data_IF_553769996543
#
_entry.id   IF_553769996543
#
_cell.length_a   1.000
_cell.length_b   1.000
_cell.length_c   1.000
_cell.angle_alpha   90.00
_cell.angle_beta   90.00
_cell.angle_gamma   90.00
#
_symmetry.space_group_name_H-M   'P 1'
#
loop_
_entity.id
_entity.type
_entity.pdbx_description
1 polymer ?
#
# COMPACT_ATOMS: atom_id res chain seq x y z
N UNK A 1 0.31 2.14 24.89
CA UNK A 1 1.11 2.34 23.87
C UNK A 1 0.82 1.20 22.34
N UNK A 2 1.65 -0.36 23.10
CA UNK A 2 1.57 -1.23 22.49
C UNK A 2 0.22 -1.75 21.49
N UNK A 3 -0.66 -1.55 22.25
CA UNK A 3 -1.82 -1.67 21.89
C UNK A 3 -2.66 -0.84 21.01
N UNK A 4 -2.60 0.46 20.75
CA UNK A 4 -2.96 1.31 20.70
C UNK A 4 -2.05 1.15 18.76
N UNK A 5 -0.75 0.82 18.83
CA UNK A 5 -0.05 1.04 18.13
C UNK A 5 -0.85 0.03 17.11
N UNK A 6 -0.90 -1.42 17.53
CA UNK A 6 -1.20 -2.59 16.55
C UNK A 6 -3.12 -2.33 15.98
N UNK A 7 -3.78 -1.45 16.49
CA UNK A 7 -4.95 -1.05 16.03
C UNK A 7 -4.76 0.11 15.25
N UNK A 8 -4.03 0.82 15.47
CA UNK A 8 -3.85 2.00 14.05
C UNK A 8 -2.85 1.56 13.21
N UNK A 9 -1.90 0.52 13.27
CA UNK A 9 -1.05 -0.24 12.40
C UNK A 9 -2.36 -1.04 11.77
N UNK A 10 -3.07 -1.88 11.47
CA UNK A 10 -4.27 -3.05 11.62
C UNK A 10 -5.30 -1.47 10.44
N UNK A 11 -5.80 -0.64 11.07
CA UNK A 11 -6.75 0.44 10.11
C UNK A 11 -5.67 1.27 8.99
N UNK A 12 -4.36 1.26 9.29
CA UNK A 12 -4.09 1.72 8.45
C UNK A 12 -3.58 0.63 7.06
N UNK A 13 -3.60 -0.29 7.37
CA UNK A 13 -3.34 -1.06 6.46
C UNK A 13 -4.35 -1.46 5.52
N UNK A 14 -5.73 -1.29 6.46
CA UNK A 14 -7.31 -1.35 5.94
C UNK A 14 -7.59 -0.23 5.03
N UNK A 15 -6.85 1.22 5.24
CA UNK A 15 -6.89 2.33 4.54
C UNK A 15 -6.01 2.25 3.56
N UNK A 16 -4.88 1.55 3.41
CA UNK A 16 -4.30 1.80 2.01
C UNK A 16 -4.54 0.62 1.35
N UNK A 17 -5.24 -0.69 1.34
CA UNK A 17 -5.93 -1.56 0.67
C UNK A 17 -6.89 -0.63 0.33
N UNK A 18 -7.76 -0.18 0.68
CA UNK A 18 -8.81 0.89 0.21
C UNK A 18 -8.18 1.97 -1.24
N UNK A 19 -7.06 2.70 -0.38
CA UNK A 19 -6.40 3.41 -1.77
C UNK A 19 -6.08 2.70 -2.99
N UNK A 20 -5.92 1.66 -2.60
CA UNK A 20 -5.32 0.67 -3.61
C UNK A 20 -6.79 0.44 -5.12
N UNK A 21 -7.77 0.62 -4.27
CA UNK A 21 -8.58 -0.05 -4.74
C UNK A 21 -9.17 1.30 -5.59
N UNK A 22 -8.77 2.39 -5.03
CA UNK A 22 -9.26 3.81 -5.74
C UNK A 22 -7.85 4.10 -6.75
N UNK A 23 -7.35 3.90 -6.10
CA UNK A 23 -5.89 3.58 -7.20
C UNK A 23 -6.52 3.24 -8.69
N UNK A 24 -6.66 1.67 -8.47
CA UNK A 24 -6.76 1.32 -9.98
C UNK A 24 -8.47 1.63 -10.76
N UNK A 25 -9.07 2.24 -9.91
CA UNK A 25 -10.49 2.64 -10.27
C UNK A 25 -10.09 3.86 -11.67
N UNK A 26 -9.24 5.25 -10.57
CA UNK A 26 -8.77 5.95 -11.42
C UNK A 26 -7.79 5.59 -12.47
N UNK A 27 -6.89 4.55 -12.34
CA UNK A 27 -6.37 4.49 -13.76
C UNK A 27 -7.43 3.90 -14.97
N UNK A 28 -8.34 2.97 -14.10
CA UNK A 28 -9.25 2.88 -15.50
C UNK A 28 -10.02 3.56 -15.71
N UNK A 29 -10.56 5.04 -14.98
CA UNK A 29 -10.84 6.06 -15.57
C UNK A 29 -10.09 6.75 -16.89
N UNK A 30 -8.73 6.80 -16.39
CA UNK A 30 -8.06 7.72 -17.61
C UNK A 30 -7.91 6.88 -18.67
N UNK A 31 -7.86 5.47 -19.06
CA UNK A 31 -7.82 4.41 -19.92
C UNK A 31 -9.26 4.83 -20.67
N UNK A 32 -10.28 5.10 -19.93
CA UNK A 32 -11.40 4.97 -20.73
C UNK A 32 -12.71 6.57 -21.07
N UNK A 33 -11.63 7.62 -20.46
CA UNK A 33 -11.98 9.04 -20.24
C UNK A 33 -10.44 9.91 -20.80
N UNK A 34 -10.23 9.99 -22.18
CA UNK A 34 -9.74 11.01 -22.50
C UNK A 34 -8.08 10.79 -22.22
N UNK A 35 -7.43 9.97 -21.54
CA UNK A 35 -6.24 9.50 -21.22
C UNK A 35 -5.69 10.43 -19.93
N UNK A 36 -6.72 11.65 -19.61
CA UNK A 36 -6.69 12.32 -18.20
C UNK A 36 -5.43 11.44 -16.91
N UNK A 37 -4.55 11.45 -16.91
CA UNK A 37 -4.01 10.73 -15.68
C UNK A 37 -3.66 11.85 -14.18
N UNK A 38 -4.07 12.50 -14.21
CA UNK A 38 -3.36 13.76 -13.22
C UNK A 38 -4.75 13.17 -12.18
N UNK A 39 -5.86 12.54 -11.97
CA UNK A 39 -6.25 12.10 -10.33
C UNK A 39 -5.58 10.78 -10.28
N UNK A 40 -5.38 10.16 -10.94
CA UNK A 40 -4.65 8.83 -10.76
C UNK A 40 -3.14 9.17 -10.07
N UNK A 41 -2.28 10.57 -10.74
CA UNK A 41 -1.00 10.62 -10.22
C UNK A 41 -1.41 11.75 -9.34
N UNK A 42 -2.41 12.48 -8.94
CA UNK A 42 -2.82 13.34 -8.10
C UNK A 42 -2.71 12.50 -6.49
N UNK A 43 -3.69 11.49 -6.97
CA UNK A 43 -4.10 10.73 -5.39
C UNK A 43 -2.90 9.57 -4.61
N UNK A 44 -2.19 9.04 -5.58
CA UNK A 44 -0.85 8.66 -4.88
C UNK A 44 -0.24 9.43 -3.44
N UNK A 45 0.02 10.95 -3.44
CA UNK A 45 0.54 11.45 -2.17
C UNK A 45 0.00 11.84 -1.33
N UNK A 46 -1.89 11.18 -1.17
CA UNK A 46 -2.00 10.96 -0.01
C UNK A 46 -1.37 9.83 0.82
N UNK A 47 -1.22 8.72 -0.16
CA UNK A 47 -1.28 7.49 0.65
C UNK A 47 0.30 6.67 0.27
N UNK A 48 0.61 7.45 -0.04
CA UNK A 48 2.65 6.89 -0.70
C UNK A 48 3.54 6.39 0.60
N UNK A 49 3.33 7.29 1.84
CA UNK A 49 3.77 7.14 2.99
C UNK A 49 3.14 6.60 4.25
N UNK A 50 1.89 6.21 3.77
CA UNK A 50 1.29 4.93 5.06
C UNK A 50 2.02 4.02 5.19
N UNK A 51 2.75 3.28 4.13
CA UNK A 51 3.49 2.09 4.79
C UNK A 51 5.13 2.56 5.19
N UNK A 52 5.42 3.76 5.64
CA UNK A 52 6.69 3.63 6.50
C UNK A 52 6.13 4.34 7.70
N UNK A 53 5.01 4.82 8.05
CA UNK A 53 4.31 5.63 9.38
C UNK A 53 4.30 3.51 10.00
N UNK A 54 3.37 2.76 9.13
CA UNK A 54 3.15 1.70 9.48
C UNK A 54 4.60 0.46 9.51
N UNK A 55 5.37 1.08 9.52
CA UNK A 55 6.91 0.04 9.66
C UNK A 55 7.46 1.00 10.93
N UNK A 56 6.83 2.25 11.57
CA UNK A 56 7.04 2.44 12.45
C UNK A 56 6.16 2.17 13.97
N UNK A 57 5.11 2.24 13.73
CA UNK A 57 3.91 1.36 14.41
C UNK A 57 4.16 -0.43 14.66
N UNK A 58 4.96 -0.82 13.36
CA UNK A 58 4.92 -2.47 13.89
C UNK A 58 5.87 -2.70 14.59
N UNK A 59 7.11 -1.72 14.74
CA UNK A 59 8.15 -1.84 15.48
C UNK A 59 7.65 -1.67 17.04
N UNK A 60 6.97 -0.16 17.55
CA UNK A 60 6.19 -0.11 18.49
C UNK A 60 5.05 -0.83 18.87
N UNK A 61 4.67 -1.43 18.04
CA UNK A 61 3.19 -2.19 18.44
C UNK A 61 3.90 -3.76 18.33
N UNK A 62 5.45 -3.98 18.13
CA UNK A 62 6.14 -5.65 18.27
C UNK A 62 4.80 -6.63 17.61
N UNK A 63 4.56 -5.85 16.08
CA UNK A 63 3.97 -6.69 15.51
C UNK A 63 4.56 -8.16 14.33
N UNK A 64 5.96 -7.71 14.85
CA UNK A 64 6.67 -9.16 14.62
C UNK A 64 7.36 -8.75 13.45
N UNK A 65 8.57 -9.37 12.86
CA UNK A 65 9.32 -8.96 11.77
C UNK A 65 8.96 -8.89 10.48
N UNK A 66 8.58 -10.54 10.40
CA UNK A 66 7.81 -10.59 9.31
C UNK A 66 6.91 -9.85 8.41
N UNK A 67 6.07 -9.32 9.57
CA UNK A 67 4.93 -8.14 9.40
C UNK A 67 5.60 -6.96 8.77
N UNK A 68 6.64 -6.31 9.63
CA UNK A 68 7.68 -4.96 9.64
C UNK A 68 8.09 -5.37 7.34
N UNK A 69 8.95 -6.08 7.70
CA UNK A 69 9.25 -6.89 6.25
C UNK A 69 8.41 -6.57 5.00
N UNK A 70 7.06 -7.20 5.19
CA UNK A 70 6.64 -7.43 4.09
C UNK A 70 5.83 -5.91 4.24
N UNK A 71 5.64 -5.22 5.14
CA UNK A 71 5.32 -3.37 4.96
C UNK A 71 6.59 -2.44 4.31
N UNK A 72 7.72 -3.22 4.45
CA UNK A 72 9.05 -2.85 3.55
C UNK A 72 8.60 -2.46 2.37
N UNK A 73 8.62 -4.06 2.07
CA UNK A 73 7.78 -4.33 0.84
C UNK A 73 6.99 -3.75 -0.07
N UNK A 74 5.53 -3.01 0.69
CA UNK A 74 5.14 -2.35 0.11
C UNK A 74 5.57 -0.75 -0.56
N UNK A 75 6.51 -0.53 0.40
CA UNK A 75 7.21 1.09 0.34
C UNK A 75 7.85 1.07 -1.14
N UNK A 76 9.03 -0.28 -0.96
CA UNK A 76 9.97 -0.62 -1.85
C UNK A 76 9.16 -1.05 -3.06
N UNK A 77 7.62 -1.47 -3.52
CA UNK A 77 6.98 -1.74 -4.46
C UNK A 77 6.48 -0.43 -4.96
N UNK A 78 6.32 0.46 -4.18
CA UNK A 78 5.76 1.61 -4.62
C UNK A 78 6.62 2.35 -5.30
N UNK A 79 7.88 2.35 -4.90
CA UNK A 79 8.98 3.33 -5.44
C UNK A 79 9.43 2.73 -6.69
N UNK A 80 9.59 1.35 -7.00
CA UNK A 80 9.19 0.55 -8.07
C UNK A 80 8.56 0.87 -9.15
N UNK A 81 7.67 1.05 -8.31
CA UNK A 81 6.01 1.75 -9.49
C UNK A 81 6.49 2.69 -10.17
N UNK A 82 7.06 3.86 -9.25
CA UNK A 82 7.81 5.30 -10.35
C UNK A 82 8.40 5.47 -10.89
N UNK A 83 9.69 4.35 -10.70
CA UNK A 83 10.55 4.12 -11.77
C UNK A 83 10.28 3.34 -12.65
N UNK A 84 9.39 2.23 -12.40
CA UNK A 84 9.16 1.18 -13.78
C UNK A 84 8.84 2.29 -14.64
N UNK A 85 7.61 3.15 -14.32
CA UNK A 85 6.51 4.07 -15.62
C UNK A 85 7.76 5.27 -15.60
N UNK A 86 8.68 5.54 -15.16
CA UNK A 86 9.50 6.72 -15.45
C UNK A 86 10.38 6.43 -16.73
N UNK A 87 10.79 4.84 -17.16
CA UNK A 87 11.51 4.67 -17.66
C UNK A 87 11.08 4.56 -19.48
N UNK A 88 11.97 5.11 -20.31
CA UNK A 88 11.69 4.64 -21.28
C UNK A 88 11.82 3.18 -21.99
N UNK A 89 11.17 2.40 -21.45
CA UNK A 89 11.30 1.09 -21.65
C UNK A 89 9.42 0.38 -21.60
N UNK A 90 9.34 0.36 -22.52
CA UNK A 90 6.79 0.11 -22.38
C UNK A 90 7.36 -1.45 -21.81
N UNK A 91 7.95 -2.31 -22.20
CA UNK A 91 7.52 -3.95 -21.24
C UNK A 91 7.66 -2.97 -19.88
N UNK A 92 8.91 -2.87 -19.41
CA UNK A 92 9.18 -2.35 -17.77
C UNK A 92 7.44 -1.43 -17.14
N UNK A 93 7.38 -0.55 -17.83
CA UNK A 93 6.53 0.41 -17.12
C UNK A 93 5.03 -0.62 -17.38
N UNK A 94 5.18 -1.72 -18.86
CA UNK A 94 3.82 -2.66 -18.31
C UNK A 94 3.76 -4.24 -17.31
N UNK A 95 4.76 -3.48 -16.23
CA UNK A 95 4.55 -4.31 -15.27
C UNK A 95 3.78 -3.76 -14.03
N UNK A 96 3.66 -2.23 -14.41
CA UNK A 96 2.82 -1.64 -13.09
C UNK A 96 1.73 -2.01 -12.59
N UNK A 97 0.87 -2.76 -13.71
CA UNK A 97 -0.68 -3.54 -13.17
C UNK A 97 -0.25 -4.71 -12.11
N UNK A 98 0.84 -5.76 -12.88
CA UNK A 98 1.42 -6.82 -11.89
C UNK A 98 1.83 -6.38 -10.37
N UNK A 99 2.74 -5.31 -10.48
CA UNK A 99 2.98 -4.70 -8.92
C UNK A 99 1.79 -4.08 -8.12
N UNK A 100 0.63 -3.54 -8.92
CA UNK A 100 -0.18 -3.04 -7.95
C UNK A 100 -1.57 -4.39 -7.36
N UNK A 101 -1.24 -5.49 -8.29
CA UNK A 101 -1.74 -6.52 -7.63
C UNK A 101 -0.87 -7.17 -6.48
N UNK A 102 0.33 -7.15 -6.42
CA UNK A 102 1.52 -7.41 -5.34
C UNK A 102 1.37 -6.91 -4.43
N UNK A 103 1.06 -5.31 -4.39
CA UNK A 103 0.92 -4.57 -3.20
C UNK A 103 -0.66 -5.00 -3.05
N UNK A 104 -1.46 -4.73 -3.59
CA UNK A 104 -2.78 -5.52 -2.67
C UNK A 104 -2.71 -6.50 -2.28
N UNK A 105 -2.01 -7.73 -3.44
CA UNK A 105 -1.91 -8.86 -2.20
C UNK A 105 -1.09 -8.90 -0.33
N UNK A 106 -0.52 -7.92 -0.75
CA UNK A 106 0.84 -7.75 0.55
C UNK A 106 -0.40 -7.09 2.23
N UNK A 107 -0.93 -6.26 0.84
CA UNK A 107 -2.22 -5.31 2.45
C UNK A 107 -2.80 -6.14 2.96
N UNK A 108 -3.48 -7.09 1.94
CA UNK A 108 -4.38 -7.96 2.44
C UNK A 108 -3.85 -9.09 3.93
N UNK A 109 -2.60 -9.27 3.10
CA UNK A 109 -2.13 -10.51 4.35
C UNK A 109 -1.40 -9.45 5.10
N UNK A 110 -1.02 -8.40 5.33
CA UNK A 110 -0.96 -7.70 6.79
C UNK A 110 -2.39 -7.50 7.31
N UNK A 111 -3.60 -6.85 6.56
CA UNK A 111 -5.00 -6.77 6.96
C UNK A 111 -5.12 -8.32 8.21
N UNK A 112 -4.86 -8.97 7.53
CA UNK A 112 -5.20 -10.94 7.96
C UNK A 112 -4.15 -10.82 9.22
N UNK A 113 -2.93 -10.89 9.44
CA UNK A 113 -1.96 -10.85 10.05
C UNK A 113 -2.30 -10.22 11.46
N UNK A 114 -2.33 -8.82 11.09
CA UNK A 114 -2.28 -7.48 12.32
C UNK A 114 -3.77 -7.60 12.84
N UNK A 115 -4.59 -8.25 13.00
CA UNK A 115 -6.12 -8.23 13.68
C UNK A 115 -5.74 -8.38 14.92
N UNK A 116 -6.03 -7.27 15.75
CA UNK A 116 -5.88 -7.20 17.02
C UNK A 116 -6.62 -8.21 17.71
N UNK A 117 -5.91 -8.59 19.04
CA UNK A 117 -6.71 -9.61 19.45
C UNK A 117 -8.02 -8.78 20.16
N UNK A 118 -9.01 -9.56 21.10
CA UNK A 118 -9.77 -9.20 21.90
C UNK A 118 -9.51 -8.50 23.46
N UNK A 119 -10.28 -7.13 23.39
CA UNK A 119 -9.54 -6.89 25.22
C UNK A 119 -10.58 -7.61 26.37
N UNK A 120 -9.10 -8.23 26.69
CA UNK A 120 -8.91 -8.51 27.96
C UNK A 120 -10.14 -7.86 28.41
N UNK A 121 -11.62 -8.47 29.17
CA UNK A 121 -12.76 -7.91 29.73
C UNK A 121 -12.10 -8.50 31.29
#
# INVERSE_FOLDING_TARGET
>A
MIRYSKIIYHVLAWIFAASLFVQVFLAGLAVFDDGDWSKHTAFIHYFEFVPILMILLGWIGRIGWKNVVLTAILYVLIIFQYISVSLDARMIAAIHPVTALLLLWAALALIRRSKPGKPAQ
#
